data_IF_420697899577
#
_entry.id   IF_420697899577
#
_cell.length_a   1.000
_cell.length_b   1.000
_cell.length_c   1.000
_cell.angle_alpha   90.00
_cell.angle_beta   90.00
_cell.angle_gamma   90.00
#
_symmetry.space_group_name_H-M   'P 1'
#
loop_
_entity.id
_entity.type
_entity.pdbx_description
1 polymer ?
#
# COMPACT_ATOMS: atom_id res chain seq x y z
N UNK A 1 -27.99 -4.97 -15.52
CA UNK A 1 -26.56 -5.24 -15.13
C UNK A 1 -25.19 -4.86 -16.01
N UNK A 2 -24.90 -3.55 -14.85
CA UNK A 2 -23.31 -3.14 -15.50
C UNK A 2 -21.68 -3.28 -16.04
N UNK A 3 -21.05 -3.48 -16.60
CA UNK A 3 -19.52 -3.76 -16.98
C UNK A 3 -19.12 -3.49 -15.35
N UNK A 4 -18.20 -3.64 -14.57
CA UNK A 4 -17.33 -3.68 -13.11
C UNK A 4 -16.02 -4.06 -13.22
N UNK A 5 -14.94 -2.77 -13.41
CA UNK A 5 -14.21 -3.04 -13.40
C UNK A 5 -13.22 -2.93 -12.42
N UNK A 6 -13.11 -3.70 -11.37
CA UNK A 6 -12.57 -3.63 -9.75
C UNK A 6 -10.64 -3.79 -10.08
N UNK A 7 -10.57 -2.51 -9.61
CA UNK A 7 -8.56 -1.88 -9.41
C UNK A 7 -8.48 -2.27 -7.97
N UNK A 8 -7.00 -3.35 -7.40
CA UNK A 8 -7.04 -4.00 -6.20
C UNK A 8 -8.26 -5.02 -6.36
N UNK A 9 -8.39 -5.87 -6.58
CA UNK A 9 -9.45 -6.42 -6.76
C UNK A 9 -8.92 -7.87 -6.16
N UNK A 10 -7.62 -8.45 -6.08
CA UNK A 10 -6.92 -8.92 -5.21
C UNK A 10 -5.96 -8.99 -3.95
N UNK A 11 -6.59 -7.61 -3.16
CA UNK A 11 -6.34 -7.45 -1.73
C UNK A 11 -7.76 -7.62 -1.00
N UNK A 12 -7.20 -7.16 0.26
CA UNK A 12 -8.18 -8.01 1.31
C UNK A 12 -9.68 -7.54 1.34
N UNK A 13 -9.96 -6.42 0.95
CA UNK A 13 -11.10 -5.99 0.62
C UNK A 13 -11.34 -6.19 -0.98
N UNK A 14 -10.49 -5.93 -2.13
CA UNK A 14 -11.13 -6.24 -3.24
C UNK A 14 -11.65 -7.41 -3.75
N UNK A 15 -11.37 -8.90 -3.05
CA UNK A 15 -11.40 -9.96 -2.92
C UNK A 15 -13.11 -10.24 -3.02
N UNK A 16 -13.50 -9.34 -1.41
CA UNK A 16 -14.84 -9.56 -1.60
C UNK A 16 -15.88 -8.39 -2.43
N UNK A 17 -15.53 -7.65 -2.51
CA UNK A 17 -15.88 -6.62 -3.95
C UNK A 17 -16.27 -7.85 -5.27
N UNK A 18 -15.01 -8.46 -5.55
CA UNK A 18 -15.06 -8.91 -6.86
C UNK A 18 -16.01 -9.97 -6.46
N UNK A 19 -15.72 -11.02 -5.48
CA UNK A 19 -16.92 -11.87 -5.34
C UNK A 19 -18.74 -11.28 -4.98
N UNK A 20 -18.62 -10.35 -4.53
CA UNK A 20 -20.32 -9.85 -4.34
C UNK A 20 -20.86 -9.07 -5.83
N UNK A 21 -19.78 -8.44 -6.02
CA UNK A 21 -20.26 -8.69 -8.18
C UNK A 21 -20.66 -9.74 -8.72
N UNK A 22 -19.36 -10.58 -8.45
CA UNK A 22 -20.07 -11.73 -9.93
C UNK A 22 -21.07 -12.21 -9.20
N UNK A 23 -21.67 -12.63 -8.03
CA UNK A 23 -22.52 -12.95 -7.51
C UNK A 23 -24.08 -12.14 -7.81
N UNK A 24 -23.81 -10.33 -7.63
CA UNK A 24 -24.91 -9.98 -8.03
C UNK A 24 -25.12 -10.08 -9.70
N UNK A 25 -24.50 -10.93 -10.03
CA UNK A 25 -24.42 -11.21 -12.06
C UNK A 25 -23.51 -10.06 -12.68
N UNK A 26 -23.00 -9.35 -12.35
CA UNK A 26 -22.62 -8.36 -13.31
C UNK A 26 -21.43 -8.87 -13.42
N UNK A 27 -20.89 -8.59 -15.15
CA UNK A 27 -19.53 -8.57 -15.95
C UNK A 27 -18.71 -8.28 -15.21
N UNK A 28 -17.79 -8.53 -14.17
CA UNK A 28 -16.75 -7.93 -13.30
C UNK A 28 -15.13 -8.39 -14.09
N UNK A 29 -14.40 -6.90 -14.29
CA UNK A 29 -13.28 -7.66 -14.81
C UNK A 29 -12.50 -6.82 -13.68
N UNK A 30 -11.33 -7.63 -13.36
CA UNK A 30 -10.02 -7.37 -12.35
C UNK A 30 -8.96 -6.74 -13.14
N UNK A 31 -8.33 -5.71 -12.90
CA UNK A 31 -7.26 -4.73 -12.95
C UNK A 31 -5.92 -5.59 -11.96
N UNK A 32 -5.30 -6.54 -12.40
CA UNK A 32 -3.64 -7.32 -11.77
C UNK A 32 -2.79 -6.92 -12.48
N UNK A 33 -1.42 -6.37 -11.53
CA UNK A 33 0.01 -5.96 -12.06
C UNK A 33 0.57 -7.54 -12.53
N UNK A 34 1.13 -7.28 -13.74
CA UNK A 34 2.16 -8.46 -14.74
C UNK A 34 2.99 -8.91 -13.39
N UNK A 35 3.81 -8.14 -12.11
CA UNK A 35 4.23 -8.29 -11.26
C UNK A 35 3.79 -9.22 -10.05
N UNK A 36 2.29 -9.29 -9.88
CA UNK A 36 1.71 -10.12 -9.41
C UNK A 36 1.42 -11.48 -9.29
N UNK A 37 2.02 -12.05 -11.12
CA UNK A 37 1.81 -12.74 -11.34
C UNK A 37 2.81 -14.34 -11.67
N UNK A 38 3.43 -13.85 -10.12
CA UNK A 38 4.57 -14.37 -9.89
C UNK A 38 4.10 -16.13 -9.75
N UNK A 39 4.92 -17.40 -10.76
CA UNK A 39 3.66 -19.21 -10.90
C UNK A 39 3.27 -19.43 -9.64
N UNK A 40 4.00 -18.48 -8.76
CA UNK A 40 3.83 -19.08 -6.99
C UNK A 40 3.09 -18.62 -5.67
N UNK A 41 2.71 -17.22 -6.04
CA UNK A 41 1.94 -16.86 -5.48
C UNK A 41 0.94 -17.01 -4.72
N UNK A 42 0.13 -16.65 -3.75
CA UNK A 42 -1.62 -16.17 -3.06
C UNK A 42 -2.23 -15.97 -4.72
N UNK A 43 -1.62 -15.05 -4.89
CA UNK A 43 -2.44 -13.97 -5.04
C UNK A 43 -2.71 -15.10 -7.29
N UNK A 44 -1.74 -15.54 -7.18
CA UNK A 44 -1.93 -15.70 -8.74
C UNK A 44 -2.65 -17.12 -8.71
N UNK A 45 -2.80 -18.15 -7.43
CA UNK A 45 -4.01 -19.06 -7.15
C UNK A 45 -5.43 -18.26 -7.33
N UNK A 46 -5.65 -17.20 -6.10
CA UNK A 46 -6.78 -16.44 -6.26
C UNK A 46 -7.46 -15.76 -7.33
N UNK A 47 -6.61 -15.22 -8.63
CA UNK A 47 -6.77 -14.89 -9.57
C UNK A 47 -7.30 -16.41 -11.05
N UNK A 48 -6.53 -17.36 -10.76
CA UNK A 48 -7.12 -18.49 -11.44
C UNK A 48 -8.66 -18.89 -10.35
N UNK A 49 -8.87 -18.50 -9.72
CA UNK A 49 -10.09 -18.86 -8.71
C UNK A 49 -11.58 -18.36 -9.24
N UNK A 50 -11.08 -16.55 -9.58
CA UNK A 50 -11.90 -15.66 -9.96
C UNK A 50 -11.95 -16.12 -11.11
N UNK A 51 -11.10 -16.40 -12.26
CA UNK A 51 -11.58 -16.81 -13.57
C UNK A 51 -12.42 -17.43 -13.83
N UNK A 52 -12.36 -18.70 -12.74
CA UNK A 52 -12.91 -20.11 -12.75
C UNK A 52 -14.69 -19.71 -12.61
N UNK A 53 -14.75 -18.44 -11.96
CA UNK A 53 -16.24 -17.70 -11.43
C UNK A 53 -16.64 -17.12 -12.28
N UNK A 54 -15.91 -16.93 -13.73
CA UNK A 54 -16.20 -15.88 -14.40
C UNK A 54 -15.68 -14.29 -14.74
N UNK A 55 -15.06 -14.22 -13.62
CA UNK A 55 -14.21 -13.13 -13.84
C UNK A 55 -13.02 -12.90 -15.01
N UNK A 56 -13.40 -11.66 -15.66
CA UNK A 56 -12.45 -11.35 -16.81
C UNK A 56 -11.26 -10.66 -16.02
N UNK A 57 -10.01 -11.07 -16.55
CA UNK A 57 -8.59 -10.68 -15.98
C UNK A 57 -7.61 -9.79 -16.79
N UNK A 58 -7.26 -8.33 -16.84
CA UNK A 58 -6.58 -7.82 -17.26
C UNK A 58 -5.64 -7.23 -16.84
N UNK A 59 -4.44 -7.42 -17.43
CA UNK A 59 -3.02 -7.02 -16.92
C UNK A 59 -2.40 -5.49 -17.40
N UNK A 60 -1.94 -5.19 -16.17
CA UNK A 60 -2.18 -3.21 -16.06
C UNK A 60 -1.25 -2.91 -14.99
N UNK A 61 -0.40 -1.85 -14.89
CA UNK A 61 -0.27 -1.09 -13.81
C UNK A 61 -0.96 0.21 -13.81
N UNK A 62 -1.54 0.13 -12.22
CA UNK A 62 -2.53 1.44 -12.21
C UNK A 62 -0.90 2.76 -12.22
N UNK A 63 -0.15 2.32 -12.58
CA UNK A 63 1.08 4.05 -12.31
C UNK A 63 1.46 3.85 -13.79
N UNK A 64 0.64 3.36 -15.04
CA UNK A 64 0.96 3.34 -16.66
C UNK A 64 -0.35 3.53 -16.39
N UNK A 65 -0.57 5.10 -16.63
CA UNK A 65 -2.25 5.69 -17.54
C UNK A 65 -2.71 5.11 -18.44
N UNK A 66 -1.72 4.83 -19.54
CA UNK A 66 -1.98 4.59 -20.95
C UNK A 66 -2.89 2.61 -20.73
N UNK A 67 -2.58 2.12 -20.25
CA UNK A 67 -2.79 0.89 -20.06
C UNK A 67 -4.16 0.87 -19.22
N UNK A 68 -4.18 1.85 -18.05
CA UNK A 68 -5.09 2.24 -17.53
C UNK A 68 -6.43 2.37 -18.02
N UNK A 69 -6.08 3.99 -19.00
CA UNK A 69 -7.54 4.29 -19.88
C UNK A 69 -8.02 3.45 -20.48
N UNK A 70 -7.12 2.26 -21.21
CA UNK A 70 -7.57 1.24 -21.86
C UNK A 70 -8.43 0.56 -21.81
N UNK A 71 -8.01 -0.17 -19.88
CA UNK A 71 -8.74 -1.01 -19.22
C UNK A 71 -10.48 -0.38 -19.08
N UNK A 72 -10.11 1.23 -18.41
CA UNK A 72 -11.22 1.74 -18.34
C UNK A 72 -12.23 1.79 -19.84
N UNK A 73 -11.73 2.19 -20.67
CA UNK A 73 -12.48 2.39 -21.81
C UNK A 73 -13.52 0.83 -22.55
N UNK A 74 -12.90 -0.09 -22.61
CA UNK A 74 -12.66 -1.42 -22.53
C UNK A 74 -14.11 -2.03 -21.37
N UNK A 75 -13.23 -1.84 -20.51
CA UNK A 75 -14.59 -2.67 -19.30
C UNK A 75 -15.05 -1.91 -17.93
N UNK A 76 -14.59 -0.92 -17.89
CA UNK A 76 -15.47 -0.13 -16.95
C UNK A 76 -16.66 0.87 -17.56
N UNK A 77 -18.05 0.42 -16.97
CA UNK A 77 -18.53 1.05 -16.82
C UNK A 77 -18.91 1.86 -15.66
N UNK A 78 -18.43 0.82 -14.37
CA UNK A 78 -18.44 1.22 -13.05
C UNK A 78 -16.99 0.52 -12.69
N UNK A 79 -16.00 2.03 -12.36
CA UNK A 79 -14.91 1.48 -11.76
C UNK A 79 -14.73 1.35 -10.29
N UNK A 80 -14.59 0.80 -9.58
CA UNK A 80 -14.39 0.39 -8.28
C UNK A 80 -12.60 0.46 -8.06
N UNK A 81 -12.23 1.74 -7.01
CA UNK A 81 -11.02 1.54 -6.59
C UNK A 81 -10.93 0.64 -5.01
N UNK A 82 -10.50 -0.32 -5.37
CA UNK A 82 -9.79 -1.17 -3.79
C UNK A 82 -8.36 -1.38 -3.76
N UNK A 83 -7.61 -0.65 -4.15
CA UNK A 83 -6.19 -0.01 -3.69
C UNK A 83 -5.99 -0.25 -1.97
N UNK A 84 -4.87 -0.46 -1.82
CA UNK A 84 -4.36 -0.27 -0.39
C UNK A 84 -3.83 1.23 -0.09
N UNK A 85 -3.97 1.55 1.15
CA UNK A 85 -3.60 2.61 1.41
C UNK A 85 -2.34 2.44 2.56
N UNK A 86 -1.09 1.67 2.15
CA UNK A 86 -0.41 1.19 3.07
C UNK A 86 0.80 2.29 3.02
N UNK A 87 1.11 3.11 1.41
CA UNK A 87 1.89 3.99 1.83
C UNK A 87 1.29 5.49 1.29
N UNK A 88 1.90 6.42 1.81
CA UNK A 88 1.77 8.36 1.18
C UNK A 88 1.21 8.28 -0.30
N UNK A 89 2.17 7.36 -0.74
CA UNK A 89 2.49 7.28 -2.52
C UNK A 89 1.46 6.78 -3.52
N UNK A 90 0.40 5.94 -2.55
CA UNK A 90 -0.66 5.32 -3.10
C UNK A 90 -2.03 6.60 -3.00
N UNK A 91 -2.24 7.80 -2.46
CA UNK A 91 -3.18 8.70 -2.60
C UNK A 91 -2.53 9.24 -4.01
N UNK A 92 -2.07 9.40 -4.83
CA UNK A 92 -1.36 10.03 -6.13
C UNK A 92 -2.10 8.35 -6.63
N UNK A 93 -2.01 7.54 -6.66
CA UNK A 93 -2.75 5.96 -7.07
C UNK A 93 -4.33 6.65 -7.58
N UNK A 94 -5.20 6.81 -6.60
CA UNK A 94 -6.27 7.50 -6.35
C UNK A 94 -6.60 8.72 -7.96
N UNK A 95 -5.42 9.29 -7.44
CA UNK A 95 -5.52 10.54 -8.75
C UNK A 95 -5.44 10.38 -10.35
N UNK A 96 -4.53 8.96 -10.25
CA UNK A 96 -4.39 8.69 -11.37
C UNK A 96 -5.16 7.72 -12.04
N UNK A 97 -5.72 7.07 -11.45
CA UNK A 97 -7.35 6.77 -11.40
C UNK A 97 -8.49 7.60 -12.34
N UNK A 98 -8.25 8.41 -10.91
CA UNK A 98 -9.47 9.72 -11.56
C UNK A 98 -9.51 10.21 -12.80
N UNK A 99 -8.00 10.58 -13.06
CA UNK A 99 -7.35 11.24 -14.21
C UNK A 99 -7.39 9.89 -16.03
N UNK A 100 -7.53 8.86 -15.33
CA UNK A 100 -7.41 7.62 -16.49
C UNK A 100 -8.88 7.53 -16.47
N UNK A 101 -10.06 8.18 -15.51
CA UNK A 101 -11.47 8.17 -16.13
C UNK A 101 -11.52 9.34 -16.38
N UNK A 102 -11.81 10.54 -16.31
CA UNK A 102 -11.87 11.92 -16.84
C UNK A 102 -11.86 11.61 -18.61
N UNK A 103 -9.96 11.00 -18.74
CA UNK A 103 -9.56 10.83 -20.31
C UNK A 103 -10.66 9.84 -21.01
N UNK A 104 -11.13 8.22 -20.12
CA UNK A 104 -12.08 7.06 -20.96
C UNK A 104 -13.24 7.60 -21.19
N UNK A 105 -13.48 8.74 -20.79
CA UNK A 105 -14.40 9.42 -21.35
C UNK A 105 -16.19 8.80 -21.22
N UNK A 106 -16.50 7.95 -20.53
CA UNK A 106 -17.09 7.14 -19.91
C UNK A 106 -17.71 6.84 -18.80
N UNK A 107 -18.63 7.26 -18.20
CA UNK A 107 -19.27 6.80 -16.74
C UNK A 107 -19.37 7.96 -15.48
N UNK A 108 -20.95 8.68 -15.08
CA UNK A 108 -20.62 8.97 -13.75
C UNK A 108 -19.88 9.66 -12.92
N UNK A 109 -18.90 10.21 -13.37
CA UNK A 109 -17.89 10.61 -12.17
C UNK A 109 -18.56 11.80 -11.16
N UNK A 110 -19.04 11.40 -9.76
CA UNK A 110 -19.08 12.49 -8.86
C UNK A 110 -17.87 13.11 -8.19
N UNK A 111 -16.78 14.31 -8.94
CA UNK A 111 -16.25 15.35 -8.51
C UNK A 111 -15.72 16.29 -9.20
N UNK A 112 -15.87 17.47 -8.26
CA UNK A 112 -15.74 19.10 -8.41
C UNK A 112 -14.70 19.28 -9.51
N UNK A 113 -14.55 20.64 -10.11
CA UNK A 113 -13.68 21.26 -11.11
C UNK A 113 -12.65 22.20 -11.04
N UNK A 114 -11.92 22.06 -11.83
CA UNK A 114 -10.53 22.44 -11.71
C UNK A 114 -9.36 21.88 -11.87
N UNK A 115 -8.45 22.18 -13.12
CA UNK A 115 -8.27 22.60 -14.12
C UNK A 115 -6.60 22.77 -14.64
N UNK A 116 -6.79 22.14 -15.99
CA UNK A 116 -5.60 22.60 -17.08
C UNK A 116 -3.97 22.11 -16.59
N UNK A 117 -2.99 22.00 -17.58
CA UNK A 117 -2.99 21.75 -18.90
C UNK A 117 -1.25 21.74 -19.48
N UNK A 118 -1.06 20.59 -20.10
CA UNK A 118 -0.07 21.13 -21.02
C UNK A 118 0.96 20.00 -20.83
N UNK A 119 2.11 19.55 -21.75
CA UNK A 119 2.02 18.61 -22.97
C UNK A 119 3.26 18.86 -23.50
N UNK A 120 3.01 17.75 -24.36
CA UNK A 120 4.31 17.22 -25.79
C UNK A 120 5.69 16.80 -24.98
N UNK A 121 6.09 15.96 -26.12
CA UNK A 121 5.99 14.66 -27.40
C UNK A 121 6.84 14.38 -27.90
N UNK A 122 6.88 13.59 -28.48
CA UNK A 122 7.82 12.61 -29.94
C UNK A 122 8.65 11.88 -29.42
N UNK A 123 9.23 10.69 -29.91
CA UNK A 123 9.04 10.35 -30.88
C UNK A 123 9.84 9.34 -31.31
N UNK A 124 10.14 8.63 -32.49
CA UNK A 124 10.13 7.26 -32.95
C UNK A 124 10.92 6.46 -33.00
N UNK A 125 11.12 5.09 -33.27
CA UNK A 125 11.27 4.36 -34.53
C UNK A 125 12.49 3.12 -34.12
N UNK A 126 12.21 1.87 -34.45
CA UNK A 126 12.92 0.90 -34.73
C UNK A 126 13.40 0.20 -35.65
N UNK A 127 14.00 -1.06 -36.50
CA UNK A 127 13.56 -2.61 -35.70
C UNK A 127 15.05 -3.31 -36.11
N UNK A 128 14.61 -4.64 -36.22
CA UNK A 128 15.32 -5.68 -36.90
C UNK A 128 16.47 -6.35 -35.95
N UNK A 129 16.05 -7.92 -35.69
CA UNK A 129 16.14 -8.94 -36.85
C UNK A 129 16.24 -10.60 -36.22
N UNK A 130 15.15 -11.40 -36.51
CA UNK A 130 15.15 -12.73 -36.70
C UNK A 130 16.46 -13.75 -36.28
N UNK A 131 16.28 -15.10 -35.67
CA UNK A 131 16.63 -15.92 -35.27
C UNK A 131 16.61 -17.19 -35.06
N UNK A 132 16.04 -17.95 -35.85
CA UNK A 132 15.39 -19.31 -35.42
C UNK A 132 16.04 -20.72 -35.37
N UNK A 133 16.28 -21.39 -34.40
CA UNK A 133 17.16 -22.80 -34.13
C UNK A 133 17.28 -23.07 -32.95
N UNK A 134 17.40 -24.52 -32.24
CA UNK A 134 16.69 -25.84 -32.84
C UNK A 134 17.34 -26.79 -31.63
N UNK A 135 16.44 -27.38 -31.23
CA UNK A 135 16.25 -28.99 -31.07
C UNK A 135 17.70 -29.34 -29.34
N UNK A 136 17.06 -30.31 -28.53
CA UNK A 136 17.47 -31.40 -27.80
C UNK A 136 17.96 -30.79 -26.56
N UNK A 137 18.15 -31.70 -25.26
CA UNK A 137 17.35 -33.11 -25.20
C UNK A 137 17.16 -33.95 -23.74
N UNK A 138 16.48 -34.54 -23.63
CA UNK A 138 16.03 -35.40 -22.11
C UNK A 138 17.66 -35.71 -21.05
N UNK A 139 17.18 -35.80 -19.80
CA UNK A 139 17.99 -36.89 -19.44
C UNK A 139 17.61 -36.18 -17.39
N UNK A 140 16.57 -37.34 -16.99
CA UNK A 140 16.97 -37.79 -15.54
C UNK A 140 17.04 -37.09 -14.07
N UNK A 141 16.24 -36.82 -13.63
CA UNK A 141 16.13 -36.67 -12.38
C UNK A 141 16.73 -38.15 -11.17
N UNK A 142 16.62 -38.06 -9.87
CA UNK A 142 16.27 -37.55 -9.00
C UNK A 142 17.37 -37.22 -7.63
N UNK A 143 17.56 -36.53 -6.77
CA UNK A 143 18.02 -36.38 -5.53
C UNK A 143 16.83 -35.69 -4.08
N UNK A 144 16.04 -36.13 -3.65
CA UNK A 144 15.51 -35.67 -2.21
C UNK A 144 16.41 -35.81 -1.09
N UNK A 145 16.33 -34.74 -0.35
CA UNK A 145 16.18 -35.21 1.15
C UNK A 145 14.97 -34.19 1.69
N UNK A 146 14.57 -35.14 2.48
CA UNK A 146 13.51 -35.19 3.69
C UNK A 146 13.14 -33.60 4.42
N UNK A 147 12.27 -33.81 5.29
CA UNK A 147 11.09 -32.45 5.29
C UNK A 147 11.91 -31.48 6.19
N UNK A 148 12.48 -30.23 5.62
CA UNK A 148 11.92 -28.93 6.47
C UNK A 148 10.89 -29.25 7.32
N UNK A 149 10.71 -28.64 8.70
CA UNK A 149 9.98 -28.70 9.80
C UNK A 149 8.42 -28.08 9.50
N UNK A 150 6.95 -28.22 9.41
CA UNK A 150 6.19 -27.49 9.44
C UNK A 150 6.17 -27.14 10.33
N UNK A 151 5.85 -25.84 10.54
CA UNK A 151 5.52 -25.05 11.21
C UNK A 151 5.22 -23.29 10.81
N UNK A 152 3.95 -23.30 11.04
CA UNK A 152 3.51 -21.63 11.16
C UNK A 152 3.47 -21.07 9.46
N UNK A 153 2.55 -21.07 9.03
CA UNK A 153 1.73 -19.31 8.02
C UNK A 153 2.07 -18.28 8.97
N UNK A 154 3.68 -17.74 9.58
CA UNK A 154 3.77 -16.55 9.12
C UNK A 154 3.19 -15.44 8.10
N UNK A 155 1.85 -15.39 8.57
CA UNK A 155 1.38 -14.56 7.22
C UNK A 155 2.32 -13.02 7.40
N UNK A 156 2.73 -12.35 6.29
CA UNK A 156 2.94 -10.98 6.28
C UNK A 156 2.73 -9.83 7.19
N UNK A 157 2.86 -10.40 8.57
CA UNK A 157 2.73 -9.52 9.80
C UNK A 157 2.77 -7.61 10.32
N UNK A 158 2.09 -6.90 9.50
CA UNK A 158 1.97 -5.72 9.94
C UNK A 158 1.42 -5.24 10.83
N UNK A 159 1.96 -4.91 12.04
CA UNK A 159 1.24 -4.60 13.14
C UNK A 159 0.81 -3.45 13.52
N UNK A 160 -0.70 -3.22 14.18
CA UNK A 160 -0.78 -2.01 14.43
C UNK A 160 -1.32 -1.63 15.81
N UNK A 161 -0.63 -0.28 16.25
CA UNK A 161 -1.46 -0.07 17.54
C UNK A 161 -1.47 1.51 17.77
N UNK A 162 -2.31 1.53 18.43
CA UNK A 162 -2.65 3.54 19.06
C UNK A 162 -1.41 3.52 20.31
N UNK A 163 -1.45 5.05 20.36
CA UNK A 163 -0.82 5.53 21.41
C UNK A 163 -1.52 7.07 21.84
N UNK A 164 -2.27 7.23 23.08
CA UNK A 164 -2.90 8.49 23.52
C UNK A 164 -1.37 9.10 23.86
N UNK A 165 -1.37 10.39 23.99
CA UNK A 165 -0.20 10.99 24.24
C UNK A 165 -1.43 11.92 25.66
N UNK A 166 -1.25 11.22 26.92
CA UNK A 166 -1.94 12.31 28.09
C UNK A 166 -0.73 12.73 28.91
N UNK A 167 0.07 12.87 28.57
CA UNK A 167 1.35 14.01 29.23
C UNK A 167 2.24 14.05 28.30
N UNK A 168 3.24 14.94 29.11
CA UNK A 168 3.76 15.69 28.46
C UNK A 168 4.71 15.32 27.13
N UNK A 169 3.94 15.36 25.86
CA UNK A 169 4.28 15.20 24.73
C UNK A 169 5.22 15.01 24.01
N UNK A 170 6.58 15.56 24.34
CA UNK A 170 7.51 15.59 24.48
C UNK A 170 8.79 14.49 25.23
N UNK A 171 8.48 13.90 26.50
CA UNK A 171 8.89 13.18 27.19
C UNK A 171 8.87 11.35 26.18
N UNK A 172 9.13 10.61 27.57
CA UNK A 172 9.27 9.70 27.22
C UNK A 172 7.56 8.66 26.70
N UNK A 173 7.82 8.03 25.24
CA UNK A 173 6.40 7.38 25.09
C UNK A 173 6.95 5.85 25.30
N UNK A 174 5.88 4.76 25.98
CA UNK A 174 6.37 3.58 26.04
C UNK A 174 5.25 2.97 25.16
N UNK A 175 6.21 2.02 24.40
CA UNK A 175 5.34 0.76 23.67
C UNK A 175 4.30 -0.05 24.29
N UNK A 176 3.12 -0.26 23.63
CA UNK A 176 2.31 -1.26 23.91
C UNK A 176 3.13 -2.73 24.62
N UNK A 177 2.78 -3.40 25.30
CA UNK A 177 3.82 -5.00 25.65
C UNK A 177 3.39 -5.88 24.40
N UNK A 178 2.07 -6.02 23.98
CA UNK A 178 1.57 -6.65 22.60
C UNK A 178 2.53 -6.56 21.18
N UNK A 179 3.01 -5.21 21.29
CA UNK A 179 4.12 -4.66 20.05
C UNK A 179 5.26 -5.46 20.77
N UNK A 180 5.87 -5.20 22.13
CA UNK A 180 7.22 -5.84 22.54
C UNK A 180 7.10 -7.63 22.16
N UNK A 181 5.77 -8.38 22.45
CA UNK A 181 5.96 -9.66 22.20
C UNK A 181 6.10 -9.87 20.71
N UNK A 182 5.52 -8.96 20.12
CA UNK A 182 5.38 -9.10 18.43
C UNK A 182 7.09 -9.23 17.63
N UNK A 183 7.73 -8.10 18.03
CA UNK A 183 9.13 -8.33 17.85
C UNK A 183 10.20 -9.00 19.01
N UNK A 184 9.56 -9.98 19.64
CA UNK A 184 10.56 -10.68 20.69
C UNK A 184 11.63 -11.34 19.23
N UNK A 185 12.70 -11.37 20.05
CA UNK A 185 14.08 -11.90 19.16
C UNK A 185 14.54 -10.84 18.28
N UNK A 186 13.65 -9.83 17.92
CA UNK A 186 14.25 -9.07 16.75
C UNK A 186 13.94 -7.94 17.16
N UNK A 187 14.85 -7.45 18.66
CA UNK A 187 14.76 -5.56 19.44
C UNK A 187 15.25 -4.82 17.92
N UNK A 188 14.69 -4.13 17.97
CA UNK A 188 15.22 -2.98 16.96
C UNK A 188 15.76 -1.90 17.74
N UNK A 189 17.61 -1.95 17.31
CA UNK A 189 17.67 -0.78 18.51
C UNK A 189 17.47 0.60 17.73
N UNK A 190 16.94 0.70 16.37
CA UNK A 190 16.15 2.11 16.20
C UNK A 190 15.02 1.82 15.15
N UNK A 191 13.95 2.77 15.14
CA UNK A 191 13.09 2.77 14.83
C UNK A 191 12.70 4.51 13.54
N UNK A 192 12.55 3.66 12.21
CA UNK A 192 12.17 4.90 11.70
C UNK A 192 11.03 5.20 11.59
N UNK A 193 10.61 6.47 12.14
CA UNK A 193 8.94 7.07 12.18
C UNK A 193 8.87 7.97 10.81
N UNK A 194 7.71 7.33 10.19
CA UNK A 194 7.54 8.40 9.06
C UNK A 194 6.43 8.47 9.00
N UNK A 195 5.76 10.12 8.75
CA UNK A 195 4.27 10.69 9.00
C UNK A 195 3.89 10.52 7.75
N UNK A 196 2.46 9.75 7.95
CA UNK A 196 1.98 8.81 6.40
C UNK A 196 1.21 10.29 5.36
N UNK A 197 1.03 11.63 5.84
CA UNK A 197 1.23 12.20 4.41
C UNK A 197 2.51 13.30 4.44
N UNK A 198 3.78 12.43 4.65
CA UNK A 198 5.48 13.28 4.27
C UNK A 198 6.06 11.75 3.92
N UNK A 199 6.34 11.94 2.71
CA UNK A 199 7.63 11.09 1.90
C UNK A 199 8.83 10.98 2.68
N UNK A 200 9.42 11.84 2.77
CA UNK A 200 10.78 12.57 3.02
C UNK A 200 10.96 12.73 4.85
N UNK A 201 10.16 12.83 5.28
CA UNK A 201 10.23 13.40 6.44
C UNK A 201 10.18 11.49 7.42
N UNK A 202 11.59 11.39 7.55
CA UNK A 202 11.82 10.25 8.86
C UNK A 202 12.33 10.49 9.66
N UNK A 203 11.79 10.35 11.19
CA UNK A 203 12.64 10.72 12.38
C UNK A 203 13.17 9.64 12.79
N UNK A 204 14.47 9.44 13.39
CA UNK A 204 15.27 8.29 13.46
C UNK A 204 14.73 7.94 15.22
N UNK A 205 14.13 7.08 15.65
CA UNK A 205 14.02 7.31 17.17
C UNK A 205 14.28 5.92 17.86
N UNK A 206 15.07 6.24 18.84
CA UNK A 206 16.29 4.91 19.68
C UNK A 206 14.98 4.40 20.56
N UNK A 207 15.20 2.67 20.52
CA UNK A 207 14.29 1.84 21.89
C UNK A 207 15.18 1.49 22.56
N UNK A 208 14.43 1.83 23.43
CA UNK A 208 15.27 1.51 24.99
C UNK A 208 14.33 0.54 25.61
N UNK A 209 15.14 -0.44 25.99
CA UNK A 209 14.03 -1.52 26.88
C UNK A 209 14.94 -1.91 28.35
N UNK A 210 13.79 -1.47 29.42
CA UNK A 210 14.24 -1.65 30.36
C UNK A 210 14.70 -2.61 31.23
N UNK A 211 14.96 -3.99 30.59
CA UNK A 211 15.04 -5.41 31.33
C UNK A 211 14.00 -5.97 31.92
N UNK A 212 12.71 -5.15 31.73
CA UNK A 212 11.11 -5.81 32.63
C UNK A 212 10.48 -5.80 31.47
N UNK A 213 10.69 -5.78 30.38
CA UNK A 213 9.74 -6.37 29.11
C UNK A 213 9.49 -5.28 28.69
N UNK A 214 9.17 -4.15 28.85
CA UNK A 214 8.95 -2.50 28.64
C UNK A 214 9.95 -1.72 27.51
N UNK A 215 9.29 -1.86 26.35
CA UNK A 215 10.42 -0.80 25.24
C UNK A 215 9.33 0.55 25.26
N UNK A 216 10.74 1.97 25.00
CA UNK A 216 10.34 2.88 24.96
C UNK A 216 11.18 3.67 23.92
N UNK A 217 10.60 4.85 23.34
CA UNK A 217 11.22 5.94 22.48
C UNK A 217 11.47 6.70 23.14
N UNK A 218 12.85 6.87 23.09
CA UNK A 218 13.87 7.72 23.25
C UNK A 218 15.55 7.04 22.72
N UNK A 219 16.26 8.14 22.37
CA UNK A 219 16.32 9.34 21.83
C UNK A 219 14.94 9.59 20.65
N UNK A 220 15.19 10.86 20.09
CA UNK A 220 14.68 11.47 19.30
C UNK A 220 13.14 11.57 18.72
N UNK A 221 11.94 10.72 19.62
CA UNK A 221 11.13 11.37 20.16
C UNK A 221 10.36 12.89 20.25
N UNK A 222 11.35 13.58 21.30
CA UNK A 222 11.24 14.67 21.60
C UNK A 222 11.18 15.40 19.82
N UNK A 223 12.40 15.57 18.80
CA UNK A 223 12.20 16.28 17.51
C UNK A 223 11.03 15.62 17.16
N UNK A 224 10.20 14.22 17.10
CA UNK A 224 9.18 13.72 15.96
C UNK A 224 8.07 14.74 16.70
N UNK A 225 7.80 14.67 18.11
CA UNK A 225 6.72 15.52 18.81
C UNK A 225 6.59 16.89 18.64
N UNK A 226 7.84 17.62 18.00
CA UNK A 226 8.05 19.30 17.87
C UNK A 226 7.61 19.29 16.72
N UNK A 227 8.40 18.29 16.05
CA UNK A 227 8.31 18.76 14.16
C UNK A 227 6.48 18.30 13.84
N UNK A 228 5.85 17.95 15.12
CA UNK A 228 4.19 17.51 14.89
C UNK A 228 3.43 18.48 15.52
N UNK A 229 3.96 18.95 16.24
CA UNK A 229 3.31 20.11 17.34
C UNK A 229 2.27 19.11 18.34
N UNK A 230 2.80 18.01 18.41
CA UNK A 230 2.13 17.05 19.26
C UNK A 230 1.82 17.79 20.71
N UNK A 231 0.14 17.89 21.24
CA UNK A 231 -0.28 18.27 22.24
C UNK A 231 -0.89 17.41 22.99
N UNK A 232 -1.32 17.65 24.21
CA UNK A 232 -1.85 16.69 25.57
C UNK A 232 -3.52 16.44 24.92
N UNK A 233 -3.90 14.76 24.72
CA UNK A 233 -4.63 14.28 24.47
C UNK A 233 -4.67 14.16 22.94
N UNK A 234 -3.58 14.19 21.87
CA UNK A 234 -3.14 13.66 20.75
C UNK A 234 -3.10 12.27 20.95
N UNK A 235 -3.90 11.53 19.87
CA UNK A 235 -4.04 10.29 19.37
C UNK A 235 -3.19 9.67 18.24
N UNK A 236 -2.39 8.54 17.80
CA UNK A 236 -1.70 8.38 17.30
C UNK A 236 -1.88 7.13 16.72
N UNK A 237 -2.25 6.70 15.31
CA UNK A 237 -1.61 5.18 15.16
C UNK A 237 -0.08 5.02 14.23
N UNK A 238 0.15 3.81 15.19
CA UNK A 238 1.38 3.39 14.77
C UNK A 238 0.74 2.17 13.56
N UNK A 239 1.91 2.10 12.13
CA UNK A 239 1.54 0.79 11.54
C UNK A 239 3.28 0.56 11.49
N UNK A 240 3.73 -0.68 11.72
CA UNK A 240 4.78 -1.55 11.74
C UNK A 240 4.75 -2.10 10.31
N UNK A 241 5.75 -2.08 9.70
CA UNK A 241 6.34 -2.90 8.51
C UNK A 241 7.43 -3.13 8.84
N UNK A 242 7.78 -4.10 7.85
CA UNK A 242 9.32 -4.65 7.68
C UNK A 242 10.45 -3.61 7.93
N UNK A 243 11.58 -4.43 8.41
CA UNK A 243 12.74 -3.27 7.98
C UNK A 243 12.90 -2.28 9.21
N UNK A 244 11.84 -2.22 10.10
CA UNK A 244 12.16 -0.92 11.38
C UNK A 244 11.57 0.43 11.28
N UNK A 245 10.80 0.47 10.04
CA UNK A 245 10.09 1.74 9.64
C UNK A 245 8.53 1.19 10.20
N UNK A 246 8.37 2.53 10.93
CA UNK A 246 6.92 3.15 11.73
C UNK A 246 6.14 3.67 10.80
N UNK A 247 5.02 3.91 10.15
CA UNK A 247 3.85 4.51 9.54
C UNK A 247 3.19 5.39 10.89
N UNK A 248 3.42 6.40 10.55
CA UNK A 248 2.29 7.06 12.12
C UNK A 248 1.30 8.17 11.48
N UNK A 249 0.55 7.86 11.81
CA UNK A 249 -1.35 8.97 11.48
C UNK A 249 -1.18 9.63 12.99
N UNK A 250 -1.06 11.14 12.80
CA UNK A 250 -1.50 11.98 14.18
C UNK A 250 -3.10 12.45 14.24
N UNK A 251 -3.54 12.42 15.12
CA UNK A 251 -5.47 12.68 15.37
C UNK A 251 -5.04 14.06 16.46
N UNK A 252 -5.92 14.86 16.31
CA UNK A 252 -5.77 15.52 17.51
C UNK A 252 -7.11 15.54 18.97
N UNK A 253 -7.11 15.66 19.79
CA UNK A 253 -8.26 15.67 20.96
C UNK A 253 -9.49 15.56 20.57
N UNK A 254 -10.03 15.79 19.07
CA UNK A 254 -11.35 15.78 18.68
C UNK A 254 -11.37 14.28 17.54
N UNK A 255 -10.48 13.27 17.89
CA UNK A 255 -10.31 12.86 16.98
C UNK A 255 -10.05 12.88 15.49
N UNK A 256 -10.15 14.08 14.91
CA UNK A 256 -9.65 14.36 13.68
C UNK A 256 -8.51 14.46 13.19
N UNK A 257 -8.14 13.74 11.65
CA UNK A 257 -6.29 13.46 11.45
C UNK A 257 -5.71 15.14 11.02
N UNK A 258 -5.05 14.90 11.70
CA UNK A 258 -4.06 16.29 11.10
C UNK A 258 -3.38 16.15 10.05
N UNK A 259 -3.28 17.42 9.27
CA UNK A 259 -2.77 17.20 8.11
C UNK A 259 -1.49 18.06 7.96
N UNK A 260 -0.40 18.27 7.21
CA UNK A 260 0.31 18.94 7.75
C UNK A 260 1.46 18.75 6.15
N UNK A 261 1.87 20.34 5.91
CA UNK A 261 2.47 20.91 4.79
C UNK A 261 4.16 20.85 5.17
N UNK A 262 5.06 20.96 4.42
CA UNK A 262 6.48 21.41 4.47
C UNK A 262 6.48 22.63 3.54
N UNK A 263 7.03 23.45 4.21
CA UNK A 263 7.76 24.93 3.30
C UNK A 263 8.84 24.94 3.10
N UNK A 264 9.22 25.77 2.03
CA UNK A 264 10.16 26.17 1.90
C UNK A 264 11.34 26.13 2.22
N UNK A 265 11.18 26.34 3.43
CA UNK A 265 12.16 26.06 4.40
C UNK A 265 12.70 24.88 4.79
N UNK A 266 11.64 23.99 4.69
CA UNK A 266 12.29 22.50 4.90
C UNK A 266 11.25 22.58 6.65
N UNK A 267 11.00 23.57 7.45
CA UNK A 267 9.85 23.45 8.11
C UNK A 267 8.63 22.89 8.05
N UNK A 268 7.88 22.04 9.32
CA UNK A 268 6.62 21.44 8.93
C UNK A 268 5.83 22.12 9.78
N UNK A 269 4.38 22.56 9.36
CA UNK A 269 3.63 23.45 10.04
C UNK A 269 2.38 22.42 9.67
N UNK A 270 1.31 22.60 10.74
CA UNK A 270 0.59 22.06 10.90
C UNK A 270 -1.02 22.70 9.96
N UNK A 271 -1.49 21.89 9.50
CA UNK A 271 -2.20 22.72 8.24
C UNK A 271 -4.07 22.67 9.16
N UNK A 272 -4.20 24.16 9.29
CA UNK A 272 -5.22 24.47 10.30
C UNK A 272 -6.75 24.56 9.55
#
# INVERSE_FOLDING_TARGET
MSRVLVIGGTGNIGRHLVTGSLNAGHPTTVLARPATVSSDSDKAKFLNSLKARGASVVYGDMNDHGNLVEAIKQHGEVVISAVGHGRPEELDGQLKILEAIKKAGTVKSKAGPGGRRGGRGHGPGPPRGRGWGSRGGAGTAPCSPSPAPSSSSWEERCFEFLLRINDDPLGIKRLPNKFVEFVDGVEPAQLQLREASCNFCRWLVEVLFDGRGKMSLQPGWDKFGRDLALEPGCQLTFLYEREGEMIVKVFDNTSCRMHYHTDESGQRRLKR
#
